data_IF_996278921801
#
_entry.id   IF_996278921801
#
_cell.length_a   1.000
_cell.length_b   1.000
_cell.length_c   1.000
_cell.angle_alpha   90.00
_cell.angle_beta   90.00
_cell.angle_gamma   90.00
#
_symmetry.space_group_name_H-M   'P 1'
#
loop_
_entity.id
_entity.type
_entity.pdbx_description
1 polymer ?
#
# COMPACT_ATOMS: atom_id res chain seq x y z
N UNK A 1 6.09 16.78 12.52
CA UNK A 1 4.69 17.05 11.97
C UNK A 1 4.42 18.00 11.01
N UNK A 2 4.69 19.17 10.79
CA UNK A 2 4.52 20.41 9.81
C UNK A 2 5.55 19.92 8.70
N UNK A 3 6.69 19.46 8.49
CA UNK A 3 7.17 18.38 7.25
C UNK A 3 6.53 17.59 6.88
N UNK A 4 6.00 16.23 7.63
CA UNK A 4 5.52 15.53 7.07
C UNK A 4 4.13 15.73 6.53
N UNK A 5 3.30 16.90 7.44
CA UNK A 5 2.34 17.21 6.26
C UNK A 5 2.86 17.84 5.33
N UNK A 6 3.68 18.60 4.82
CA UNK A 6 3.88 19.56 4.02
C UNK A 6 4.55 18.61 3.07
N UNK A 7 5.21 17.52 3.20
CA UNK A 7 5.47 16.79 2.24
C UNK A 7 4.66 15.80 1.54
N UNK A 8 3.47 15.57 2.73
CA UNK A 8 2.27 14.73 1.93
C UNK A 8 1.40 15.80 1.03
N UNK A 9 0.93 17.06 1.44
CA UNK A 9 0.17 18.16 0.85
C UNK A 9 0.77 18.00 -0.46
N UNK A 10 1.99 18.23 -0.73
CA UNK A 10 2.73 18.21 -2.08
C UNK A 10 2.67 17.28 -2.97
N UNK A 11 2.81 16.41 -2.20
CA UNK A 11 2.65 14.74 -2.74
C UNK A 11 1.42 14.54 -3.32
N UNK A 12 0.11 15.07 -2.43
CA UNK A 12 -1.13 14.57 -3.27
C UNK A 12 -1.38 16.06 -4.26
N UNK A 13 -0.82 16.88 -4.33
CA UNK A 13 -0.94 17.72 -5.40
C UNK A 13 -0.46 17.29 -6.46
N UNK A 14 1.41 16.44 -6.50
CA UNK A 14 1.46 16.43 -7.48
C UNK A 14 0.71 14.81 -8.06
N UNK A 15 0.64 14.05 -7.60
CA UNK A 15 -0.02 12.89 -7.50
C UNK A 15 -1.23 12.83 -8.34
N UNK A 16 -2.09 14.32 -8.39
CA UNK A 16 -3.24 14.18 -9.15
C UNK A 16 -2.75 14.81 -10.47
N UNK A 17 -1.45 15.51 -10.93
CA UNK A 17 -1.57 15.15 -12.36
C UNK A 17 -1.61 14.18 -13.10
N UNK A 18 -2.07 15.13 -14.03
CA UNK A 18 -3.10 13.80 -15.49
C UNK A 18 -1.48 13.57 -16.38
N UNK A 19 -1.84 12.08 -16.95
CA UNK A 19 -0.57 11.63 -17.82
C UNK A 19 -0.46 12.91 -18.41
N UNK A 20 0.92 12.77 -19.09
CA UNK A 20 1.69 13.74 -20.06
C UNK A 20 2.82 12.73 -20.93
N UNK A 21 3.40 13.36 -21.90
CA UNK A 21 4.70 12.97 -22.79
C UNK A 21 5.69 12.06 -21.74
N UNK A 22 6.03 12.54 -19.96
CA UNK A 22 6.60 11.91 -19.66
C UNK A 22 6.41 11.11 -18.49
N UNK A 23 5.02 11.00 -18.70
CA UNK A 23 4.62 10.10 -17.39
C UNK A 23 3.25 9.82 -17.93
N UNK A 24 3.15 9.02 -19.34
CA UNK A 24 2.00 8.08 -19.83
C UNK A 24 0.82 7.85 -18.61
N UNK A 25 1.07 6.89 -18.17
CA UNK A 25 0.25 6.42 -17.16
C UNK A 25 0.52 7.61 -15.79
N UNK A 26 0.56 9.01 -15.61
CA UNK A 26 0.12 10.04 -14.70
C UNK A 26 1.09 9.91 -13.71
N UNK A 27 1.13 10.50 -12.57
CA UNK A 27 1.77 10.91 -11.81
C UNK A 27 1.21 10.27 -10.06
N UNK A 28 -0.04 8.96 -10.22
CA UNK A 28 -0.27 8.30 -8.41
C UNK A 28 0.71 8.08 -7.72
N UNK A 29 1.72 7.72 -8.47
CA UNK A 29 3.48 6.82 -7.83
C UNK A 29 3.44 7.75 -6.72
N UNK A 30 3.74 9.29 -7.30
CA UNK A 30 4.09 10.20 -6.34
C UNK A 30 3.85 10.03 -4.97
N UNK A 31 2.22 9.72 -4.82
CA UNK A 31 1.88 9.48 -3.46
C UNK A 31 2.61 8.90 -2.42
N UNK A 32 3.17 7.58 -3.20
CA UNK A 32 4.05 6.60 -1.83
C UNK A 32 5.37 6.87 -1.78
N UNK A 33 6.00 7.66 -2.99
CA UNK A 33 7.45 8.39 -3.39
C UNK A 33 7.28 9.32 -1.52
N UNK A 34 6.07 10.26 -1.54
CA UNK A 34 5.79 10.86 -0.73
C UNK A 34 5.97 10.25 0.75
N UNK A 35 4.91 8.87 0.74
CA UNK A 35 4.95 8.02 1.73
C UNK A 35 6.43 7.59 2.00
N UNK A 36 7.27 7.73 1.41
CA UNK A 36 8.73 7.04 1.60
C UNK A 36 9.93 8.15 2.65
N UNK A 37 9.04 9.11 1.92
CA UNK A 37 10.00 10.63 2.42
C UNK A 37 9.62 10.68 3.96
N UNK A 38 8.17 10.28 4.40
CA UNK A 38 7.88 10.33 5.67
C UNK A 38 8.41 9.59 6.68
N UNK A 39 8.21 8.33 5.61
CA UNK A 39 8.80 6.66 6.99
C UNK A 39 10.37 7.09 7.09
N UNK A 40 10.94 7.60 6.04
CA UNK A 40 12.05 8.37 6.24
C UNK A 40 12.49 9.07 7.11
N UNK A 41 11.71 10.04 7.50
CA UNK A 41 11.57 11.39 8.43
C UNK A 41 11.59 10.50 10.01
N UNK A 42 10.57 9.74 10.09
CA UNK A 42 9.91 8.78 11.00
C UNK A 42 11.38 7.72 11.67
N UNK A 43 11.86 6.93 10.63
CA UNK A 43 13.39 6.25 10.97
C UNK A 43 13.95 7.67 11.54
N UNK A 44 14.70 8.55 10.78
CA UNK A 44 15.35 9.78 11.04
C UNK A 44 15.21 9.87 13.15
N UNK A 45 13.96 10.08 13.20
CA UNK A 45 13.31 10.58 14.37
C UNK A 45 13.81 9.99 15.39
N UNK A 46 13.16 8.15 15.19
CA UNK A 46 13.47 7.15 15.86
C UNK A 46 15.28 6.91 16.49
N UNK A 47 15.72 6.96 15.29
CA UNK A 47 17.50 6.98 15.37
C UNK A 47 17.94 8.44 16.43
N UNK A 48 17.57 9.33 16.41
CA UNK A 48 18.09 10.70 17.01
C UNK A 48 17.35 10.51 18.40
N UNK A 49 15.90 9.78 18.52
CA UNK A 49 15.43 9.89 19.86
C UNK A 49 16.42 8.61 20.49
N UNK A 50 16.96 7.54 19.77
CA UNK A 50 17.78 6.31 20.50
C UNK A 50 19.13 6.90 21.14
N UNK A 51 19.67 7.79 20.17
CA UNK A 51 21.26 8.56 20.43
C UNK A 51 20.86 8.89 21.68
N UNK A 52 19.99 10.18 21.97
CA UNK A 52 19.29 11.14 22.74
C UNK A 52 19.84 10.17 23.73
N UNK A 53 18.78 8.72 24.08
CA UNK A 53 18.38 8.17 25.52
C UNK A 53 19.30 7.42 25.97
N UNK A 54 20.41 7.18 24.75
CA UNK A 54 21.75 6.49 25.14
C UNK A 54 22.84 7.29 25.94
N UNK A 55 22.77 8.75 25.61
CA UNK A 55 23.24 9.80 25.79
C UNK A 55 22.88 10.10 27.31
N UNK A 56 21.94 10.15 27.22
CA UNK A 56 20.77 10.27 28.78
C UNK A 56 21.07 9.07 29.72
N UNK A 57 21.30 7.88 29.57
CA UNK A 57 21.60 7.00 30.66
C UNK A 57 22.92 7.26 30.66
N UNK A 58 23.98 7.55 29.59
CA UNK A 58 25.22 7.35 30.32
C UNK A 58 26.02 8.78 31.10
N UNK A 59 25.13 9.85 31.17
CA UNK A 59 24.91 11.44 31.96
C UNK A 59 23.96 11.71 32.15
N UNK A 60 22.75 11.18 33.12
CA UNK A 60 21.41 11.42 33.56
C UNK A 60 21.49 13.23 33.84
N UNK A 61 20.64 13.80 33.18
CA UNK A 61 20.00 14.92 33.64
C UNK A 61 19.14 14.91 34.33
N UNK A 62 19.16 16.19 35.70
CA UNK A 62 17.98 15.81 36.72
C UNK A 62 16.74 16.34 35.83
N UNK A 63 15.79 15.69 35.90
CA UNK A 63 14.79 16.03 35.04
C UNK A 63 13.63 17.68 36.14
N UNK A 64 14.06 18.24 35.88
CA UNK A 64 13.21 19.36 37.10
C UNK A 64 11.50 19.02 36.40
N UNK A 65 10.54 18.75 37.83
CA UNK A 65 9.28 18.71 37.75
C UNK A 65 8.34 20.08 37.30
N UNK A 66 7.68 19.90 36.58
CA UNK A 66 7.27 21.49 35.88
C UNK A 66 5.51 20.96 35.39
N UNK A 67 4.60 21.56 36.36
CA UNK A 67 3.13 21.82 36.05
C UNK A 67 2.61 22.19 34.73
N UNK A 68 3.18 23.26 34.19
CA UNK A 68 3.55 23.90 32.97
C UNK A 68 3.28 22.57 31.72
N UNK A 69 4.95 22.38 32.43
CA UNK A 69 5.59 21.30 31.30
C UNK A 69 4.49 20.06 31.00
N UNK A 70 3.96 19.50 32.55
CA UNK A 70 2.95 18.32 32.12
C UNK A 70 1.87 18.58 31.37
N UNK A 71 0.98 19.71 31.71
CA UNK A 71 -0.64 20.25 31.25
C UNK A 71 0.43 20.88 29.72
N UNK A 72 1.29 20.94 29.21
CA UNK A 72 1.73 21.31 27.46
C UNK A 72 1.99 19.72 27.15
N UNK A 73 2.62 18.86 27.69
CA UNK A 73 2.63 17.08 27.61
C UNK A 73 1.71 16.73 26.95
N UNK A 74 0.43 16.64 27.90
CA UNK A 74 -0.62 16.29 28.00
C UNK A 74 -1.59 16.68 26.79
N UNK A 75 -1.49 17.80 26.76
CA UNK A 75 -2.44 18.85 25.49
C UNK A 75 -2.12 18.34 24.11
N UNK A 76 -0.43 18.16 23.98
CA UNK A 76 0.39 17.55 22.75
C UNK A 76 -0.13 16.25 22.23
N UNK A 77 -0.28 15.26 23.75
CA UNK A 77 -0.44 13.94 23.28
C UNK A 77 -1.99 13.95 22.90
N UNK A 78 -2.83 14.87 23.50
CA UNK A 78 -4.36 14.80 23.06
C UNK A 78 -4.35 14.70 21.41
N UNK A 79 -3.71 15.92 21.04
CA UNK A 79 -3.67 16.70 19.82
C UNK A 79 -3.35 15.62 18.84
N UNK A 80 -2.49 15.17 19.30
CA UNK A 80 -1.48 14.49 18.37
C UNK A 80 -2.24 13.05 18.01
N UNK A 81 -2.97 12.75 18.87
CA UNK A 81 -3.96 11.48 19.01
C UNK A 81 -5.12 11.60 18.04
N UNK A 82 -5.71 12.77 17.85
CA UNK A 82 -6.67 13.41 17.58
C UNK A 82 -6.07 13.39 16.08
N UNK A 83 -5.04 14.26 15.63
CA UNK A 83 -4.50 13.91 14.74
C UNK A 83 -4.69 12.63 13.68
N UNK A 84 -3.79 12.03 14.64
CA UNK A 84 -3.63 10.34 14.14
C UNK A 84 -4.95 9.51 13.71
N UNK A 85 -5.73 10.06 14.53
CA UNK A 85 -7.44 9.15 14.02
C UNK A 85 -8.06 10.01 13.31
N UNK A 86 -7.87 11.36 12.87
CA UNK A 86 -8.38 12.01 11.85
C UNK A 86 -7.43 11.45 10.57
N UNK A 87 -6.35 10.92 10.51
CA UNK A 87 -5.50 10.82 9.18
C UNK A 87 -6.13 9.69 9.22
N UNK A 88 -6.27 8.30 9.92
CA UNK A 88 -6.29 7.15 10.46
C UNK A 88 -7.45 6.96 9.65
N UNK A 89 -9.05 7.78 9.57
CA UNK A 89 -10.56 7.73 9.13
C UNK A 89 -10.14 8.24 7.96
N UNK A 90 -9.26 8.89 7.28
CA UNK A 90 -9.42 9.29 6.06
C UNK A 90 -8.90 8.49 4.79
N UNK A 91 -7.54 8.64 5.32
CA UNK A 91 -6.58 6.86 5.09
C UNK A 91 -7.15 6.15 4.47
N UNK A 92 -8.08 5.57 5.72
CA UNK A 92 -8.71 4.11 5.35
C UNK A 92 -9.89 4.30 4.21
N UNK A 93 -10.80 5.27 3.85
CA UNK A 93 -11.76 5.58 3.00
C UNK A 93 -10.98 5.44 1.64
N UNK A 94 -9.61 6.67 1.61
CA UNK A 94 -9.23 6.44 0.26
C UNK A 94 -7.85 5.83 -0.08
N UNK A 95 -7.66 4.88 0.94
CA UNK A 95 -6.70 3.69 0.69
C UNK A 95 -5.31 4.04 0.65
N UNK A 96 -5.16 5.22 1.19
CA UNK A 96 -3.84 6.27 0.90
C UNK A 96 -2.90 5.07 1.97
N UNK A 97 -1.54 5.25 1.23
CA UNK A 97 -0.37 5.03 1.82
C UNK A 97 0.09 5.93 2.26
N UNK A 98 0.28 7.40 1.85
CA UNK A 98 0.87 8.83 2.64
C UNK A 98 0.37 8.99 3.79
N UNK A 99 -1.40 8.54 4.00
CA UNK A 99 -1.50 8.86 5.52
C UNK A 99 -1.48 7.57 6.50
N UNK A 100 -1.52 6.52 5.82
CA UNK A 100 -0.71 5.69 6.91
C UNK A 100 0.48 5.81 7.26
N UNK A 101 1.52 6.42 6.34
CA UNK A 101 2.91 7.07 6.99
C UNK A 101 2.57 8.30 7.87
N UNK A 102 1.54 9.34 7.79
CA UNK A 102 1.24 10.58 8.86
C UNK A 102 0.92 9.97 9.96
N UNK A 103 0.10 8.90 10.14
CA UNK A 103 -0.54 8.09 11.21
C UNK A 103 0.87 7.73 12.02
N UNK A 104 1.31 7.25 11.46
CA UNK A 104 2.91 6.45 12.10
C UNK A 104 3.92 7.17 12.84
N UNK A 105 3.60 8.41 11.88
CA UNK A 105 4.80 9.61 12.73
C UNK A 105 3.43 10.01 13.44
N UNK A 106 2.90 10.72 13.22
CA UNK A 106 1.76 11.42 15.13
C UNK A 106 1.93 10.22 16.09
N UNK A 107 1.65 9.10 15.79
CA UNK A 107 1.72 8.33 17.02
C UNK A 107 3.23 7.62 17.22
N UNK A 108 4.46 7.82 16.95
CA UNK A 108 5.75 7.93 17.14
C UNK A 108 5.96 9.10 17.99
N UNK A 109 5.13 10.46 17.80
CA UNK A 109 5.50 11.39 18.08
C UNK A 109 4.45 11.38 19.55
N UNK A 110 3.62 10.57 19.78
CA UNK A 110 2.66 10.35 21.07
C UNK A 110 3.27 9.46 21.77
N UNK A 111 4.14 8.37 21.22
CA UNK A 111 5.01 7.36 22.39
C UNK A 111 5.99 7.94 23.19
N UNK A 112 7.07 8.88 22.16
CA UNK A 112 7.97 9.53 22.75
C UNK A 112 7.84 10.63 23.44
N UNK A 113 6.56 11.54 23.17
CA UNK A 113 6.03 12.53 24.20
C UNK A 113 4.71 11.66 25.66
N UNK A 114 4.78 10.93 25.49
CA UNK A 114 4.13 9.73 26.57
C UNK A 114 5.38 9.00 27.27
N UNK A 115 6.24 8.73 26.79
CA UNK A 115 8.15 8.75 27.79
C UNK A 115 8.44 9.87 28.33
N UNK A 116 8.36 11.09 28.01
CA UNK A 116 8.78 11.97 28.73
C UNK A 116 7.81 12.69 29.91
N UNK A 117 6.51 12.17 29.24
CA UNK A 117 5.28 12.31 29.89
C UNK A 117 5.18 11.59 31.46
N UNK A 118 5.64 10.41 31.57
CA UNK A 118 5.87 9.39 32.29
C UNK A 118 7.20 10.02 33.21
N UNK A 119 8.23 9.76 32.71
CA UNK A 119 9.62 10.13 32.87
C UNK A 119 9.38 11.49 34.12
N UNK A 120 8.28 12.65 33.41
CA UNK A 120 8.59 14.02 34.38
C UNK A 120 7.56 13.64 35.46
N UNK A 121 6.57 12.42 35.84
CA UNK A 121 5.65 11.89 36.42
C UNK A 121 6.86 11.51 37.88
N UNK A 122 8.00 10.60 37.12
CA UNK A 122 8.19 9.53 38.07
C UNK A 122 9.15 10.26 38.85
N UNK A 123 9.74 11.69 37.79
CA UNK A 123 11.28 12.86 38.65
C UNK A 123 10.36 13.57 40.20
N UNK A 124 8.90 13.09 39.88
CA UNK A 124 8.38 14.47 41.07
C UNK A 124 8.79 12.92 42.25
N UNK A 125 8.41 11.90 41.95
CA UNK A 125 8.61 10.85 43.08
C UNK A 125 9.40 9.92 43.58
N UNK A 126 10.52 10.43 42.47
CA UNK A 126 11.99 9.51 42.88
C UNK A 126 13.14 10.38 42.21
N UNK A 127 14.01 10.45 42.45
CA UNK A 127 15.23 10.71 41.82
C UNK A 127 15.91 10.39 40.80
N UNK A 128 15.46 8.77 40.78
CA UNK A 128 15.89 8.02 39.38
C UNK A 128 15.64 8.75 38.05
N UNK A 129 16.64 8.26 37.16
CA UNK A 129 16.45 9.06 35.95
C UNK A 129 16.17 7.85 35.02
N UNK A 130 14.89 7.56 34.86
CA UNK A 130 14.46 6.68 33.80
C UNK A 130 14.13 7.33 32.36
N UNK A 131 14.32 8.43 31.96
CA UNK A 131 14.25 8.76 30.83
C UNK A 131 14.68 8.24 29.56
N UNK A 132 16.37 8.15 30.00
CA UNK A 132 16.84 7.64 28.78
C UNK A 132 16.29 6.01 28.52
N UNK A 133 16.10 5.46 29.97
CA UNK A 133 15.09 4.05 29.70
C UNK A 133 13.99 3.66 28.82
N UNK A 134 12.92 4.51 29.21
CA UNK A 134 11.82 4.82 28.34
C UNK A 134 12.05 5.43 26.89
N UNK A 135 13.04 6.37 26.39
CA UNK A 135 13.21 7.06 25.35
C UNK A 135 13.88 5.85 24.39
N UNK A 136 14.95 4.82 25.28
CA UNK A 136 15.33 3.79 24.66
C UNK A 136 14.48 2.92 24.32
N UNK A 137 13.27 2.25 24.47
CA UNK A 137 12.40 1.27 24.68
C UNK A 137 11.67 1.64 23.40
N UNK A 138 11.05 3.26 23.53
CA UNK A 138 10.24 4.19 22.38
C UNK A 138 11.07 3.93 21.24
N UNK A 139 12.10 4.41 21.07
CA UNK A 139 12.90 4.44 20.06
C UNK A 139 13.22 3.08 19.24
N UNK A 140 13.52 1.82 20.03
CA UNK A 140 13.01 0.69 19.20
C UNK A 140 11.74 0.44 18.46
N UNK A 141 10.67 0.88 18.88
CA UNK A 141 9.79 1.03 18.49
C UNK A 141 9.31 1.97 17.44
N UNK A 142 9.78 3.01 17.61
CA UNK A 142 9.88 3.66 16.39
C UNK A 142 10.51 3.42 15.03
N UNK A 143 11.74 2.94 15.02
CA UNK A 143 12.49 2.44 14.21
C UNK A 143 11.92 1.47 13.44
N UNK A 144 11.55 -0.13 14.49
CA UNK A 144 10.48 -0.71 13.81
C UNK A 144 9.69 -0.31 13.22
N UNK A 145 8.79 0.10 13.62
CA UNK A 145 7.76 0.70 12.93
C UNK A 145 7.61 1.79 11.40
N UNK A 146 8.92 2.37 11.59
CA UNK A 146 9.64 3.39 10.86
C UNK A 146 9.87 1.88 9.54
N UNK A 147 10.81 1.04 9.42
CA UNK A 147 10.98 -0.26 8.63
C UNK A 147 9.92 -0.78 8.44
N UNK A 148 8.97 -0.78 9.01
CA UNK A 148 7.95 -1.83 8.70
C UNK A 148 7.21 -0.89 7.56
N UNK A 149 7.08 0.61 7.54
CA UNK A 149 6.13 1.51 6.41
C UNK A 149 7.01 1.73 5.39
N UNK A 150 8.15 1.25 5.29
CA UNK A 150 8.99 1.25 4.33
C UNK A 150 9.32 0.22 3.40
N UNK A 151 8.76 -0.62 4.08
CA UNK A 151 8.69 -1.86 3.46
C UNK A 151 7.18 -1.92 2.53
N UNK A 152 6.28 -1.80 3.71
CA UNK A 152 4.63 -1.04 2.98
C UNK A 152 4.71 -0.29 1.75
N UNK A 153 5.28 0.84 1.81
CA UNK A 153 5.39 2.10 0.77
C UNK A 153 6.17 1.35 -0.46
N UNK A 154 7.23 0.68 -0.32
CA UNK A 154 8.11 0.30 -1.40
C UNK A 154 7.83 -1.07 -2.31
N UNK A 155 6.59 -1.83 -1.70
CA UNK A 155 6.20 -3.16 -1.93
C UNK A 155 5.35 -2.69 -3.42
N UNK A 156 4.40 -1.67 -3.28
CA UNK A 156 3.60 -0.96 -4.21
C UNK A 156 4.56 -0.44 -5.71
N UNK A 157 5.68 0.08 -5.16
CA UNK A 157 6.00 0.71 -6.11
C UNK A 157 7.29 -0.62 -7.34
N UNK A 158 7.37 -1.54 -6.20
CA UNK A 158 7.80 -2.58 -6.86
C UNK A 158 7.00 -3.54 -7.92
N UNK A 159 5.69 -3.42 -7.69
CA UNK A 159 4.41 -4.06 -8.43
C UNK A 159 4.32 -5.04 -7.36
N UNK A 160 3.57 -4.40 -6.57
CA UNK A 160 2.64 -5.41 -5.23
C UNK A 160 1.36 -6.08 -6.26
N UNK A 161 0.79 -7.46 -6.01
CA UNK A 161 -0.06 -8.23 -6.82
C UNK A 161 -1.19 -7.50 -6.32
N UNK A 162 -2.33 -7.47 -6.88
CA UNK A 162 -3.47 -7.09 -6.31
C UNK A 162 -4.36 -8.19 -5.65
N UNK A 163 -5.11 -7.64 -5.33
CA UNK A 163 -6.02 -8.71 -4.16
C UNK A 163 -6.64 -9.88 -4.76
N UNK A 164 -6.61 -11.07 -4.65
CA UNK A 164 -6.94 -12.01 -5.29
C UNK A 164 -8.45 -12.48 -5.61
N UNK A 165 -9.51 -11.58 -4.50
CA UNK A 165 -11.17 -10.80 -4.50
C UNK A 165 -10.94 -10.50 -6.13
N UNK A 166 -10.55 -9.51 -6.33
CA UNK A 166 -9.98 -7.89 -7.22
C UNK A 166 -9.94 -8.77 -8.85
N UNK A 167 -8.66 -9.63 -8.52
CA UNK A 167 -8.39 -10.40 -9.73
C UNK A 167 -9.56 -11.42 -10.20
N UNK A 168 -9.82 -12.01 -9.24
CA UNK A 168 -10.92 -13.01 -9.68
C UNK A 168 -12.54 -12.10 -9.88
N UNK A 169 -12.57 -11.17 -9.30
CA UNK A 169 -13.93 -10.25 -10.10
C UNK A 169 -13.76 -9.81 -11.20
N UNK A 170 -12.40 -10.03 -11.83
CA UNK A 170 -12.56 -9.49 -13.13
C UNK A 170 -12.60 -10.30 -13.74
N UNK A 171 -11.42 -11.79 -14.07
CA UNK A 171 -11.57 -12.51 -14.09
C UNK A 171 -13.25 -12.90 -14.63
N UNK A 172 -13.62 -13.55 -13.94
CA UNK A 172 -15.57 -13.66 -13.53
C UNK A 172 -16.48 -12.81 -14.24
N UNK A 173 -16.16 -11.62 -14.38
CA UNK A 173 -16.57 -10.77 -15.31
C UNK A 173 -16.56 -10.82 -17.17
N UNK A 174 -15.04 -10.98 -16.80
CA UNK A 174 -14.64 -11.17 -18.53
C UNK A 174 -15.33 -12.64 -18.80
N UNK A 175 -15.62 -13.65 -17.65
CA UNK A 175 -16.81 -14.84 -18.47
C UNK A 175 -17.35 -15.05 -18.59
N UNK A 176 -18.25 -13.74 -18.12
CA UNK A 176 -19.64 -13.68 -17.99
C UNK A 176 -19.89 -13.32 -19.47
N UNK A 177 -19.65 -12.91 -20.03
CA UNK A 177 -19.80 -12.69 -21.72
C UNK A 177 -19.58 -13.62 -22.70
N UNK A 178 -20.87 -13.44 -23.39
CA UNK A 178 -21.13 -14.72 -24.35
C UNK A 178 -19.62 -14.94 -25.53
N UNK A 179 -19.32 -15.82 -26.14
CA UNK A 179 -18.55 -16.61 -26.49
C UNK A 179 -17.44 -16.30 -26.01
N UNK A 180 -16.92 -16.57 -24.78
CA UNK A 180 -15.73 -16.10 -23.90
C UNK A 180 -16.08 -17.25 -23.40
N UNK A 181 -14.90 -17.91 -23.43
CA UNK A 181 -14.78 -19.56 -22.94
C UNK A 181 -13.37 -19.96 -21.85
N UNK A 182 -12.66 -19.13 -21.63
CA UNK A 182 -11.67 -19.09 -20.99
C UNK A 182 -11.05 -17.83 -21.12
N UNK A 183 -10.21 -17.27 -19.60
CA UNK A 183 -9.19 -16.11 -19.54
C UNK A 183 -7.74 -16.67 -18.77
N UNK A 184 -7.01 -16.05 -19.27
CA UNK A 184 -5.92 -16.41 -18.40
C UNK A 184 -4.60 -15.24 -18.76
N UNK A 185 -3.85 -14.95 -17.87
CA UNK A 185 -2.33 -13.93 -18.57
C UNK A 185 -3.26 -12.81 -18.06
N UNK A 186 -3.98 -12.56 -16.75
CA UNK A 186 -4.65 -11.16 -16.33
C UNK A 186 -3.42 -11.12 -15.55
N UNK A 187 -2.84 -9.83 -15.97
CA UNK A 187 -1.59 -8.93 -15.36
C UNK A 187 -2.07 -7.50 -14.70
N UNK A 188 -2.44 -7.21 -13.37
CA UNK A 188 -2.96 -5.97 -13.02
C UNK A 188 -1.87 -5.27 -12.56
N UNK A 189 -1.50 -3.80 -13.25
CA UNK A 189 -0.41 -2.81 -12.80
C UNK A 189 -0.89 -1.90 -12.01
N UNK A 190 -0.50 -1.41 -10.57
CA UNK A 190 -0.71 -0.39 -10.11
C UNK A 190 -0.16 0.72 -10.16
N UNK A 191 -0.74 2.08 -10.64
CA UNK A 191 0.29 3.07 -10.92
C UNK A 191 -0.19 4.49 -10.11
N UNK A 192 -0.46 3.82 -8.54
CA UNK A 192 -1.22 4.59 -7.53
C UNK A 192 -2.57 4.52 -7.61
N UNK A 193 -3.56 4.86 -6.57
CA UNK A 193 -4.74 5.12 -6.16
C UNK A 193 -5.39 5.76 -7.05
N UNK A 194 -6.23 4.75 -7.73
CA UNK A 194 -7.63 4.82 -8.80
C UNK A 194 -6.79 4.89 -10.09
N UNK A 195 -5.74 4.37 -9.88
CA UNK A 195 -4.90 4.45 -11.47
C UNK A 195 -4.76 2.93 -11.72
N UNK A 196 -4.80 1.72 -12.18
CA UNK A 196 -4.88 0.69 -12.81
C UNK A 196 -4.87 0.42 -13.99
N UNK A 197 -3.88 -0.48 -14.59
CA UNK A 197 -3.70 -0.80 -15.71
C UNK A 197 -3.85 -2.30 -15.84
N UNK A 198 -4.16 -2.92 -16.83
CA UNK A 198 -4.60 -4.09 -17.02
C UNK A 198 -4.21 -4.93 -18.66
N UNK A 199 -3.72 -6.43 -18.45
CA UNK A 199 -3.96 -6.47 -19.46
C UNK A 199 -4.18 -8.31 -19.42
N UNK A 200 -5.06 -8.89 -20.27
CA UNK A 200 -5.57 -10.51 -19.90
C UNK A 200 -5.76 -10.81 -21.63
N UNK A 201 -5.62 -12.34 -21.46
CA UNK A 201 -5.91 -13.06 -22.85
C UNK A 201 -7.32 -13.29 -22.42
N UNK A 202 -8.46 -13.52 -23.67
CA UNK A 202 -9.75 -14.13 -23.55
C UNK A 202 -9.61 -15.14 -24.48
N UNK A 203 -9.86 -16.26 -24.40
CA UNK A 203 -10.28 -17.80 -25.48
C UNK A 203 -11.86 -17.11 -26.21
N UNK A 204 -11.91 -17.40 -27.39
CA UNK A 204 -12.98 -17.59 -27.72
C UNK A 204 -12.98 -18.36 -28.80
N UNK A 205 -14.28 -19.06 -29.31
CA UNK A 205 -14.24 -20.83 -30.30
C UNK A 205 -13.88 -20.13 -31.81
N UNK A 206 -13.12 -20.36 -32.59
CA UNK A 206 -12.67 -19.89 -33.47
C UNK A 206 -13.68 -20.13 -34.87
N UNK A 207 -14.64 -20.73 -34.50
CA UNK A 207 -15.77 -20.87 -35.68
C UNK A 207 -16.68 -19.70 -35.22
N UNK A 208 -16.74 -18.12 -33.96
CA UNK A 208 -17.09 -17.04 -34.33
C UNK A 208 -16.31 -16.29 -35.27
N UNK A 209 -17.01 -15.69 -35.99
CA UNK A 209 -16.50 -14.08 -36.63
C UNK A 209 -15.93 -13.28 -35.64
N UNK A 210 -14.57 -13.27 -36.32
CA UNK A 210 -13.86 -12.14 -35.75
C UNK A 210 -13.71 -10.98 -35.44
N UNK A 211 -14.91 -10.40 -36.19
CA UNK A 211 -15.63 -9.10 -35.72
C UNK A 211 -16.57 -8.93 -34.77
N UNK A 212 -17.40 -10.09 -34.43
CA UNK A 212 -18.52 -10.45 -33.51
C UNK A 212 -17.53 -10.30 -32.14
N UNK A 213 -16.50 -11.47 -32.25
CA UNK A 213 -15.52 -11.50 -31.13
C UNK A 213 -14.58 -10.17 -31.03
N UNK A 214 -14.46 -9.48 -31.92
CA UNK A 214 -13.73 -8.05 -30.98
C UNK A 214 -14.77 -7.20 -30.74
N UNK A 215 -16.25 -6.90 -31.57
CA UNK A 215 -17.04 -5.96 -30.50
C UNK A 215 -17.63 -6.70 -29.29
N UNK A 216 -17.22 -7.53 -28.85
CA UNK A 216 -17.46 -8.25 -27.07
C UNK A 216 -16.31 -7.81 -26.47
N UNK A 217 -15.05 -8.07 -27.33
CA UNK A 217 -13.73 -7.86 -26.22
C UNK A 217 -14.03 -6.01 -25.87
N UNK A 218 -14.04 -5.41 -27.07
CA UNK A 218 -14.42 -3.69 -26.69
C UNK A 218 -15.36 -3.50 -26.17
N UNK A 219 -16.35 -4.02 -26.20
CA UNK A 219 -17.64 -4.27 -25.32
C UNK A 219 -17.02 -4.13 -23.33
N UNK A 220 -16.42 -5.41 -22.98
CA UNK A 220 -15.91 -5.97 -21.85
C UNK A 220 -14.86 -5.01 -21.54
N UNK A 221 -14.00 -4.57 -22.12
CA UNK A 221 -12.88 -3.20 -22.22
C UNK A 221 -13.59 -2.12 -21.60
N UNK A 222 -14.36 -1.78 -21.96
CA UNK A 222 -15.60 -0.14 -21.51
C UNK A 222 -16.12 -0.72 -20.52
N UNK A 223 -16.73 -2.01 -20.10
CA UNK A 223 -17.44 -2.16 -19.03
C UNK A 223 -16.95 -1.94 -17.72
N UNK A 224 -15.82 -3.07 -18.32
CA UNK A 224 -14.51 -3.28 -16.83
C UNK A 224 -13.88 -1.48 -16.56
N UNK A 225 -14.01 -0.88 -17.58
CA UNK A 225 -13.43 0.76 -17.29
C UNK A 225 -14.03 1.69 -16.43
N UNK A 226 -15.26 1.40 -16.85
CA UNK A 226 -16.86 1.80 -16.42
C UNK A 226 -16.55 1.52 -14.83
N UNK A 227 -17.13 0.22 -14.62
CA UNK A 227 -16.99 0.03 -13.41
C UNK A 227 -16.18 -0.37 -12.18
N UNK A 228 -14.86 -0.77 -12.67
CA UNK A 228 -13.85 -0.67 -12.15
C UNK A 228 -12.35 0.10 -11.97
N UNK A 229 -13.25 1.60 -12.94
CA UNK A 229 -11.92 2.53 -13.26
C UNK A 229 -10.46 1.43 -13.33
N UNK A 230 -10.75 0.20 -14.47
CA UNK A 230 -9.49 -0.31 -14.70
C UNK A 230 -9.29 0.10 -16.27
N UNK A 231 -8.44 0.51 -16.40
CA UNK A 231 -8.28 0.41 -17.94
C UNK A 231 -7.47 -0.79 -18.33
N UNK A 232 -7.82 -1.83 -19.11
CA UNK A 232 -7.82 -3.25 -19.30
C UNK A 232 -7.32 -3.52 -20.88
N UNK A 233 -6.35 -4.05 -21.50
CA UNK A 233 -6.33 -4.55 -22.95
C UNK A 233 -6.58 -6.20 -22.97
N UNK A 234 -7.58 -6.05 -23.65
CA UNK A 234 -7.54 -7.77 -23.77
C UNK A 234 -7.56 -8.31 -24.92
N UNK A 235 -6.42 -9.23 -25.14
CA UNK A 235 -5.93 -10.45 -26.45
C UNK A 235 -6.85 -11.17 -26.40
N UNK A 236 -7.15 -11.30 -28.34
CA UNK A 236 -8.33 -12.34 -28.56
C UNK A 236 -7.41 -13.66 -28.83
N UNK A 237 -7.80 -14.56 -28.46
CA UNK A 237 -6.90 -15.73 -28.89
C UNK A 237 -8.28 -16.28 -29.05
N UNK A 238 -8.44 -16.77 -30.45
CA UNK A 238 -9.01 -17.90 -31.21
C UNK A 238 -8.58 -19.60 -30.69
N UNK A 239 -9.48 -20.07 -30.24
CA UNK A 239 -9.26 -21.54 -29.53
C UNK A 239 -10.30 -22.81 -30.87
N UNK A 240 -9.81 -23.79 -30.72
CA UNK A 240 -10.71 -25.15 -31.43
C UNK A 240 -11.10 -25.23 -30.61
N UNK A 241 -12.61 -25.65 -30.08
CA UNK A 241 -13.17 -25.88 -28.98
C UNK A 241 -13.91 -27.74 -29.57
N UNK A 242 -14.27 -27.61 -30.57
CA UNK A 242 -14.90 -29.01 -31.15
C UNK A 242 -14.17 -29.73 -32.11
N UNK A 243 -13.08 -30.00 -31.78
CA UNK A 243 -12.06 -30.85 -32.35
C UNK A 243 -11.74 -32.06 -31.38
N UNK A 244 -12.38 -33.66 -31.75
CA UNK A 244 -12.37 -34.42 -30.45
C UNK A 244 -10.64 -35.07 -30.40
N UNK A 245 -9.50 -34.36 -31.61
CA UNK A 245 -8.05 -35.12 -31.11
C UNK A 245 -7.43 -33.85 -30.59
N UNK A 246 -8.15 -32.74 -30.94
CA UNK A 246 -7.36 -31.57 -30.10
C UNK A 246 -7.87 -31.81 -28.58
N UNK A 247 -8.93 -32.06 -28.66
CA UNK A 247 -9.39 -32.00 -26.68
C UNK A 247 -8.81 -33.51 -26.23
N UNK A 248 -8.70 -33.93 -27.09
CA UNK A 248 -8.07 -35.36 -26.71
C UNK A 248 -6.54 -35.05 -25.82
N UNK A 249 -5.96 -34.26 -27.25
CA UNK A 249 -4.38 -33.58 -26.61
C UNK A 249 -4.22 -33.39 -25.43
N UNK A 250 -5.53 -32.41 -25.38
CA UNK A 250 -5.43 -31.30 -24.34
C UNK A 250 -6.17 -31.92 -22.58
N UNK A 251 -6.70 -33.06 -22.63
CA UNK A 251 -6.94 -33.74 -21.69
C UNK A 251 -5.29 -34.65 -21.51
N UNK A 252 -4.79 -35.22 -22.12
CA UNK A 252 -3.51 -35.93 -21.78
C UNK A 252 -2.20 -35.11 -21.39
N UNK A 253 -2.21 -34.37 -22.13
CA UNK A 253 -1.13 -32.75 -21.49
C UNK A 253 -1.59 -32.30 -20.04
N UNK A 254 -2.75 -31.89 -19.75
CA UNK A 254 -3.36 -31.34 -18.78
C UNK A 254 -3.09 -32.74 -17.70
N UNK A 255 -3.48 -33.84 -17.67
CA UNK A 255 -3.63 -34.90 -16.87
C UNK A 255 -1.72 -35.17 -16.37
N UNK A 256 -1.01 -35.07 -17.45
CA UNK A 256 0.68 -35.23 -17.57
C UNK A 256 1.18 -34.21 -16.35
N UNK A 257 0.59 -32.89 -16.84
CA UNK A 257 1.20 -31.94 -15.94
C UNK A 257 0.39 -31.64 -14.50
N UNK A 258 -0.22 -32.30 -14.56
CA UNK A 258 -1.51 -32.33 -12.98
C UNK A 258 -0.53 -33.23 -11.85
N UNK A 259 0.08 -34.49 -12.45
CA UNK A 259 1.09 -35.79 -12.12
C UNK A 259 1.98 -35.12 -11.76
N UNK A 260 2.97 -34.18 -12.29
CA UNK A 260 4.18 -33.24 -12.12
C UNK A 260 3.84 -32.45 -10.98
N UNK A 261 3.03 -31.67 -11.36
CA UNK A 261 2.61 -30.35 -10.46
C UNK A 261 1.33 -30.16 -10.09
N UNK A 262 0.62 -30.49 -9.34
CA UNK A 262 -0.84 -30.08 -9.22
C UNK A 262 -1.16 -28.79 -9.04
N UNK A 263 -0.47 -28.04 -8.92
CA UNK A 263 -0.83 -26.50 -8.60
C UNK A 263 -0.60 -26.08 -10.47
N UNK A 264 0.18 -26.05 -11.48
CA UNK A 264 0.14 -25.75 -12.28
C UNK A 264 -1.01 -25.86 -13.16
N UNK A 265 -1.09 -25.25 -14.32
CA UNK A 265 -2.37 -25.05 -14.86
C UNK A 265 -1.67 -24.99 -16.55
N UNK A 266 -2.35 -25.68 -17.67
CA UNK A 266 -2.52 -25.27 -19.40
C UNK A 266 -3.35 -24.24 -19.74
N UNK A 267 -2.71 -23.60 -20.57
CA UNK A 267 -3.58 -22.54 -21.42
C UNK A 267 -3.30 -23.03 -23.05
#
# INVERSE_FOLDING_TARGET
>A
DAGSSVVTLVGFKMAKKPADREHPYGHGRIEYISALIVSFLVLLMGVELLKSSVEKIKAPDAVTYSTAALAVLIISILFKLWLAYFNYSVGKRIDSTANKAVVADSLSDTAATAAALISLIISKFSSVPVDGWFGLVVSGFIIYSGIGIIKDTVSPLLGQPPKKEFVKQIEDEILSYPNIVGVHDLIIHDYGPGRQFASAHAEVPSSVDVMKSHDTIDLIERNIQRKYNLLISIHLDPIVVNDAHINRLRDLTESAVKEIAPALSIH
#
